data_IF_288454799119
#
_entry.id   IF_288454799119
#
_cell.length_a   1.000
_cell.length_b   1.000
_cell.length_c   1.000
_cell.angle_alpha   90.00
_cell.angle_beta   90.00
_cell.angle_gamma   90.00
#
_symmetry.space_group_name_H-M   'P 1'
#
loop_
_entity.id
_entity.type
_entity.pdbx_description
1 polymer ?
#
# COMPACT_ATOMS: atom_id res chain seq x y z
N UNK A 1 13.94 -29.07 53.28
CA UNK A 1 13.36 -27.77 53.44
C UNK A 1 14.25 -26.49 52.93
N UNK A 2 14.70 -26.39 52.47
CA UNK A 2 15.86 -25.67 51.62
C UNK A 2 15.11 -25.27 50.02
N UNK A 3 14.19 -26.51 49.59
CA UNK A 3 14.25 -26.71 48.04
C UNK A 3 12.74 -25.61 47.40
N UNK A 4 12.34 -25.12 48.58
CA UNK A 4 10.69 -24.41 48.69
C UNK A 4 11.37 -23.19 48.13
N UNK A 5 12.36 -22.38 48.15
CA UNK A 5 12.97 -21.20 48.14
C UNK A 5 13.59 -20.90 47.08
N UNK A 6 14.21 -22.31 46.23
CA UNK A 6 14.48 -21.99 44.63
C UNK A 6 13.42 -21.83 43.90
N UNK A 7 12.24 -22.74 43.50
CA UNK A 7 11.33 -22.48 42.66
C UNK A 7 10.40 -20.88 42.47
N UNK A 8 10.66 -20.04 43.74
CA UNK A 8 9.66 -18.96 43.53
C UNK A 8 11.17 -18.05 42.49
N UNK A 9 11.98 -18.12 42.40
CA UNK A 9 12.93 -17.47 41.74
C UNK A 9 12.74 -17.60 40.48
N UNK A 10 12.10 -18.66 39.77
CA UNK A 10 12.12 -18.49 38.16
C UNK A 10 10.55 -17.96 37.85
N UNK A 11 10.23 -17.42 38.65
CA UNK A 11 8.87 -16.62 37.85
C UNK A 11 9.20 -15.13 37.57
N UNK A 12 10.48 -14.69 38.06
CA UNK A 12 10.78 -13.48 37.70
C UNK A 12 11.11 -13.28 36.50
N UNK A 13 11.57 -14.02 35.57
CA UNK A 13 12.52 -13.79 34.35
C UNK A 13 12.03 -13.52 33.07
N UNK A 14 10.40 -13.47 33.21
CA UNK A 14 9.47 -13.72 32.20
C UNK A 14 8.69 -12.34 31.18
N UNK A 15 9.31 -10.71 31.78
CA UNK A 15 9.00 -9.79 31.53
C UNK A 15 9.99 -9.23 30.80
N UNK A 16 10.41 -9.41 30.05
CA UNK A 16 11.14 -8.01 29.13
C UNK A 16 10.76 -8.62 27.56
N UNK A 17 9.78 -8.27 27.25
CA UNK A 17 9.86 -7.84 25.63
C UNK A 17 8.47 -7.18 25.35
N UNK A 18 8.45 -5.95 25.44
CA UNK A 18 7.42 -4.93 24.97
C UNK A 18 8.44 -4.08 24.27
N UNK A 19 9.22 -4.56 23.26
CA UNK A 19 9.84 -3.96 22.03
C UNK A 19 8.80 -3.15 21.27
N UNK A 20 8.78 -2.07 21.68
CA UNK A 20 7.86 -0.81 20.95
C UNK A 20 8.72 -0.75 19.60
N UNK A 21 8.44 -1.93 18.40
CA UNK A 21 9.44 -1.61 17.12
C UNK A 21 7.96 -1.69 16.21
N UNK A 22 6.60 -1.29 16.51
CA UNK A 22 5.33 -1.69 15.63
C UNK A 22 5.15 -0.34 14.71
N UNK A 23 5.66 0.95 14.79
CA UNK A 23 6.04 2.21 13.97
C UNK A 23 6.70 1.95 12.86
N UNK A 24 7.85 1.41 13.12
CA UNK A 24 8.63 1.44 11.79
C UNK A 24 8.14 -0.07 10.60
N UNK A 25 7.66 -1.27 10.91
CA UNK A 25 6.87 -1.99 10.66
C UNK A 25 5.67 -1.90 9.62
N UNK A 26 4.83 -0.95 10.70
CA UNK A 26 3.61 -0.42 9.71
C UNK A 26 3.93 0.64 8.25
N UNK A 27 4.53 1.54 8.40
CA UNK A 27 5.29 2.00 7.57
C UNK A 27 5.83 1.08 6.29
N UNK A 28 6.73 0.49 6.67
CA UNK A 28 7.02 -0.43 5.62
C UNK A 28 6.29 -1.58 5.07
N UNK A 29 4.98 -2.20 6.03
CA UNK A 29 4.03 -3.17 5.95
C UNK A 29 3.28 -2.02 4.71
N UNK A 30 2.74 -0.96 4.81
CA UNK A 30 2.11 -0.61 3.56
C UNK A 30 2.88 -0.10 2.36
N UNK A 31 4.05 0.11 2.77
CA UNK A 31 4.93 0.47 1.26
C UNK A 31 4.95 -0.65 0.41
N UNK A 32 5.22 -1.63 1.19
CA UNK A 32 5.21 -3.19 0.21
C UNK A 32 4.03 -3.93 0.10
N UNK A 33 2.53 -2.81 0.44
CA UNK A 33 0.93 -3.31 0.27
C UNK A 33 0.92 -2.53 -1.13
N UNK A 34 1.25 -1.43 -0.72
CA UNK A 34 1.37 -0.54 -2.10
C UNK A 34 1.90 -0.84 -3.61
N UNK A 35 3.30 -1.14 -3.31
CA UNK A 35 3.86 -2.09 -4.80
C UNK A 35 2.96 -3.22 -4.78
N UNK A 36 2.49 -4.41 -3.55
CA UNK A 36 1.85 -5.32 -4.60
C UNK A 36 0.71 -5.35 -5.20
N UNK A 37 0.03 -4.10 -4.66
CA UNK A 37 -1.47 -3.97 -5.16
C UNK A 37 -1.09 -3.41 -6.78
N UNK A 38 -0.16 -2.55 -6.77
CA UNK A 38 0.34 -1.56 -7.87
C UNK A 38 0.80 -3.03 -9.29
N UNK A 39 1.21 -3.77 -8.60
CA UNK A 39 1.96 -5.25 -9.79
C UNK A 39 0.61 -6.13 -9.73
N UNK A 40 -0.17 -6.02 -8.98
CA UNK A 40 -1.58 -6.67 -9.41
C UNK A 40 -2.22 -6.28 -10.15
N UNK A 41 -2.53 -4.78 -9.80
CA UNK A 41 -3.17 -3.62 -11.03
C UNK A 41 -2.47 -3.97 -12.58
N UNK A 42 -1.69 -3.62 -12.56
CA UNK A 42 -0.28 -3.98 -13.65
C UNK A 42 -0.94 -5.09 -14.29
N UNK A 43 -1.01 -6.50 -13.83
CA UNK A 43 -1.13 -7.82 -14.47
C UNK A 43 -2.40 -7.98 -15.04
N UNK A 44 -3.78 -7.17 -14.13
CA UNK A 44 -4.79 -7.22 -14.74
C UNK A 44 -5.11 -5.92 -15.66
N UNK A 45 -4.34 -5.28 -15.93
CA UNK A 45 -4.11 -4.26 -17.10
C UNK A 45 -3.59 -5.18 -18.50
N UNK A 46 -2.75 -5.63 -18.38
CA UNK A 46 -1.86 -6.75 -19.25
C UNK A 46 -2.89 -7.61 -19.70
N UNK A 47 -3.28 -8.12 -19.11
CA UNK A 47 -4.69 -8.80 -19.62
C UNK A 47 -5.87 -8.07 -20.10
N UNK A 48 -5.73 -6.67 -20.55
CA UNK A 48 -7.17 -6.31 -20.45
C UNK A 48 -8.09 -6.12 -19.87
N UNK A 49 -8.17 -6.54 -18.74
CA UNK A 49 -8.98 -6.42 -17.20
C UNK A 49 -9.04 -4.80 -16.59
N UNK A 50 -9.75 -3.94 -17.90
CA UNK A 50 -9.15 -2.56 -17.25
C UNK A 50 -10.02 -2.30 -15.94
N UNK A 51 -11.55 -3.13 -15.91
CA UNK A 51 -12.43 -2.13 -14.60
C UNK A 51 -11.62 -2.65 -13.75
N UNK A 52 -10.91 -3.98 -13.41
CA UNK A 52 -10.45 -4.68 -12.54
C UNK A 52 -8.95 -3.89 -12.31
N UNK A 53 -8.28 -3.11 -13.30
CA UNK A 53 -7.26 -2.68 -12.75
C UNK A 53 -7.38 -1.01 -12.58
N UNK A 54 -8.15 -0.59 -12.79
CA UNK A 54 -8.90 0.81 -11.99
C UNK A 54 -9.23 0.91 -10.82
N UNK A 55 -10.18 -0.32 -10.20
CA UNK A 55 -10.35 -0.70 -8.64
C UNK A 55 -9.26 -0.60 -8.10
N UNK A 56 -8.04 -1.28 -8.22
CA UNK A 56 -7.22 -1.13 -7.97
C UNK A 56 -6.24 -0.04 -8.13
N UNK A 57 -6.38 0.31 -8.85
CA UNK A 57 -5.47 1.65 -8.83
C UNK A 57 -6.38 2.54 -8.32
N UNK A 58 -7.67 3.10 -7.99
CA UNK A 58 -8.56 3.96 -6.96
C UNK A 58 -8.35 3.58 -5.92
N UNK A 59 -7.80 2.35 -5.41
CA UNK A 59 -7.87 1.94 -3.90
C UNK A 59 -6.03 1.99 -3.43
N UNK A 60 -5.27 1.48 -4.34
CA UNK A 60 -3.99 2.65 -4.00
C UNK A 60 -4.04 3.91 -4.02
N UNK A 61 -4.93 5.06 -4.65
CA UNK A 61 -4.71 6.32 -4.15
C UNK A 61 -5.01 6.69 -3.17
N UNK A 62 -6.63 5.47 -3.09
CA UNK A 62 -6.89 6.04 -1.26
C UNK A 62 -6.34 5.89 -0.64
N UNK A 63 -5.91 4.31 -0.37
CA UNK A 63 -5.31 4.01 0.82
C UNK A 63 -3.60 4.35 0.96
N UNK A 64 -3.21 4.67 0.22
CA UNK A 64 -1.50 4.79 0.33
C UNK A 64 -1.68 6.37 -0.79
N UNK A 65 -1.54 7.54 -0.24
CA UNK A 65 -2.33 8.58 -1.14
C UNK A 65 -0.68 9.85 -1.14
N UNK A 66 0.16 8.78 -0.50
CA UNK A 66 1.85 9.43 -0.61
C UNK A 66 2.65 8.40 -0.91
N UNK A 67 2.54 7.32 -1.64
CA UNK A 67 2.93 6.65 -2.17
C UNK A 67 3.43 6.90 -3.62
N UNK A 68 4.34 6.64 -4.17
CA UNK A 68 4.57 6.40 -5.61
C UNK A 68 3.98 5.92 -6.46
N UNK A 69 3.32 4.93 -5.90
CA UNK A 69 2.53 4.30 -6.65
C UNK A 69 1.17 4.29 -6.71
N UNK A 70 1.08 5.49 -5.94
CA UNK A 70 -0.67 6.15 -5.87
C UNK A 70 0.32 7.40 -7.43
N UNK A 71 0.90 7.72 -7.48
CA UNK A 71 1.29 8.98 -8.47
C UNK A 71 0.66 8.32 -9.48
N UNK A 72 1.67 6.89 -9.99
CA UNK A 72 1.80 6.25 -11.09
C UNK A 72 0.28 5.48 -11.61
N UNK A 73 -0.71 5.23 -10.42
CA UNK A 73 -1.89 4.89 -10.23
C UNK A 73 -2.97 5.34 -11.22
N UNK A 74 -2.29 6.92 -10.58
CA UNK A 74 -3.07 8.01 -11.36
C UNK A 74 -3.40 8.14 -12.61
N UNK A 75 -1.93 7.91 -12.76
CA UNK A 75 -1.18 8.38 -14.44
C UNK A 75 -2.18 6.97 -15.37
N UNK A 76 -1.81 5.51 -14.71
CA UNK A 76 -2.51 4.24 -15.21
C UNK A 76 -3.91 4.53 -15.65
N UNK A 77 -4.35 5.13 -14.08
CA UNK A 77 -5.93 5.36 -14.47
C UNK A 77 -6.72 6.60 -16.17
N UNK A 78 -5.52 7.94 -16.23
CA UNK A 78 -6.06 8.55 -17.14
C UNK A 78 -5.18 7.40 -18.64
N UNK A 79 -4.46 6.68 -18.40
CA UNK A 79 -4.26 6.11 -20.03
C UNK A 79 -5.64 5.12 -20.37
N UNK A 80 -5.74 4.36 -19.20
CA UNK A 80 -7.11 3.45 -19.83
C UNK A 80 -8.15 4.27 -20.25
N UNK A 81 -8.64 5.42 -19.90
CA UNK A 81 -9.23 6.45 -20.43
C UNK A 81 -9.00 6.67 -21.90
N UNK A 82 -7.83 6.95 -21.82
CA UNK A 82 -7.10 7.50 -23.61
C UNK A 82 -7.05 6.09 -24.34
N UNK A 83 -7.04 5.20 -24.29
CA UNK A 83 -6.92 3.61 -24.94
C UNK A 83 -8.58 3.11 -25.04
N UNK A 84 -9.33 3.60 -23.74
CA UNK A 84 -10.80 3.20 -24.08
C UNK A 84 -11.06 4.67 -24.91
N UNK A 85 -10.87 5.38 -25.89
CA UNK A 85 -11.14 6.22 -26.19
C UNK A 85 -11.97 7.55 -26.00
N UNK A 86 -11.94 7.57 -24.56
CA UNK A 86 -12.83 8.80 -23.50
C UNK A 86 -11.50 9.73 -23.46
N UNK A 87 -10.75 10.74 -24.52
CA UNK A 87 -10.13 11.55 -24.59
C UNK A 87 -10.20 12.68 -23.56
N UNK A 88 -11.69 13.42 -23.62
CA UNK A 88 -11.99 14.20 -22.57
C UNK A 88 -11.36 14.01 -21.10
N UNK A 89 -11.86 12.70 -20.46
CA UNK A 89 -12.05 12.24 -19.29
C UNK A 89 -10.52 11.99 -19.19
N UNK A 90 -9.46 11.30 -19.45
CA UNK A 90 -7.93 11.25 -20.00
C UNK A 90 -7.27 12.80 -20.35
N UNK A 91 -7.56 13.66 -20.44
CA UNK A 91 -6.75 14.86 -20.48
C UNK A 91 -7.32 15.48 -18.66
N UNK A 92 -8.68 15.19 -18.41
CA UNK A 92 -9.01 15.79 -17.14
C UNK A 92 -8.05 15.00 -15.69
N UNK A 93 -8.40 13.68 -16.23
CA UNK A 93 -6.97 13.50 -15.09
C UNK A 93 -5.42 13.38 -15.05
N UNK A 94 -5.64 13.55 -16.20
CA UNK A 94 -3.99 14.22 -16.48
C UNK A 94 -3.30 15.49 -15.97
N UNK A 95 -4.59 16.19 -16.03
CA UNK A 95 -4.54 17.81 -15.38
C UNK A 95 -4.44 17.85 -14.06
N UNK A 96 -4.92 17.23 -13.56
CA UNK A 96 -5.23 16.67 -12.06
C UNK A 96 -3.77 16.73 -11.69
N UNK A 97 -2.87 15.45 -12.04
CA UNK A 97 -1.74 15.02 -12.10
C UNK A 97 -0.73 15.73 -12.19
N UNK A 98 -1.26 16.47 -13.05
CA UNK A 98 0.09 17.63 -13.62
C UNK A 98 0.22 19.23 -12.59
N UNK A 99 -1.21 19.41 -12.25
CA UNK A 99 -1.17 20.57 -11.30
C UNK A 99 -0.75 19.76 -9.44
N UNK A 100 -1.10 18.76 -9.13
CA UNK A 100 -0.50 18.22 -7.83
C UNK A 100 0.79 17.84 -7.50
N UNK A 101 1.32 17.45 -9.38
CA UNK A 101 2.90 17.17 -9.12
C UNK A 101 3.54 17.90 -10.12
N UNK A 102 3.37 19.34 -9.98
CA UNK A 102 4.40 20.10 -11.31
C UNK A 102 6.21 19.99 -10.81
#
# INVERSE_FOLDING_TARGET
MLKKKLITFLAFISLSNCSSNNDTNEIKENFESAEILYIEARTHFDKQEYEFAVNIYNEIEKNYPLSNEAIQSQIMNAFIEYISLNYDEAIFKLSKVIKKYP
#
